data_IF_777325375350
#
_entry.id   IF_777325375350
#
_cell.length_a   1.000
_cell.length_b   1.000
_cell.length_c   1.000
_cell.angle_alpha   90.00
_cell.angle_beta   90.00
_cell.angle_gamma   90.00
#
_symmetry.space_group_name_H-M   'P 1'
#
loop_
_entity.id
_entity.type
_entity.pdbx_description
1 polymer ?
#
# COMPACT_ATOMS: atom_id res chain seq x y z
N UNK A 1 -6.42 11.38 -26.12
CA UNK A 1 -7.04 9.96 -26.34
C UNK A 1 -5.86 9.20 -25.80
N UNK A 2 -6.05 9.05 -24.56
CA UNK A 2 -5.16 8.02 -24.05
C UNK A 2 -5.75 7.02 -23.03
N UNK A 3 -6.67 6.49 -23.23
CA UNK A 3 -8.02 5.84 -22.70
C UNK A 3 -6.68 4.21 -21.94
N UNK A 4 -6.25 4.25 -20.81
CA UNK A 4 -5.51 3.55 -20.82
C UNK A 4 -6.14 2.14 -19.93
N UNK A 5 -6.45 1.50 -20.60
CA UNK A 5 -6.89 0.12 -20.22
C UNK A 5 -6.52 -0.89 -18.71
N UNK A 6 -7.68 -0.22 -18.30
CA UNK A 6 -8.04 -0.82 -16.34
C UNK A 6 -7.86 -2.60 -17.01
N UNK A 7 -6.78 -2.97 -16.33
CA UNK A 7 -7.00 -4.50 -16.32
C UNK A 7 -7.30 -4.51 -14.56
N UNK A 8 -8.69 -5.50 -14.38
CA UNK A 8 -9.59 -5.76 -13.43
C UNK A 8 -8.97 -6.86 -12.43
N UNK A 9 -9.51 -6.48 -11.39
CA UNK A 9 -9.46 -7.54 -10.30
C UNK A 9 -10.33 -8.78 -10.71
N UNK A 10 -9.50 -9.72 -10.66
CA UNK A 10 -10.15 -11.41 -10.59
C UNK A 10 -10.83 -11.74 -9.32
N UNK A 11 -11.86 -11.76 -8.66
CA UNK A 11 -11.98 -12.72 -7.53
C UNK A 11 -12.23 -14.03 -8.35
N UNK A 12 -11.52 -14.98 -7.45
CA UNK A 12 -11.56 -16.47 -7.21
C UNK A 12 -12.66 -16.91 -6.91
N UNK A 13 -13.91 -17.27 -7.49
CA UNK A 13 -15.45 -17.54 -7.34
C UNK A 13 -15.17 -19.10 -6.07
N UNK A 14 -15.53 -19.17 -4.96
CA UNK A 14 -16.07 -20.26 -4.51
C UNK A 14 -17.77 -20.15 -3.30
N UNK A 15 -18.55 -20.87 -3.28
CA UNK A 15 -19.60 -20.69 -3.14
C UNK A 15 -20.19 -20.10 -1.50
N UNK A 16 -20.90 -19.64 -1.02
CA UNK A 16 -22.07 -19.49 -0.24
C UNK A 16 -21.93 -20.41 1.17
N UNK A 17 -21.65 -20.01 2.21
CA UNK A 17 -23.15 -20.02 2.81
C UNK A 17 -23.22 -18.84 4.08
N UNK A 18 -24.62 -18.66 4.88
CA UNK A 18 -24.71 -17.65 5.80
C UNK A 18 -23.78 -18.08 6.55
N UNK A 19 -23.66 -16.93 7.39
CA UNK A 19 -24.25 -16.57 9.22
C UNK A 19 -23.17 -15.18 9.56
N UNK A 20 -23.64 -13.90 10.09
CA UNK A 20 -23.26 -13.13 10.37
C UNK A 20 -22.04 -12.87 11.74
N UNK A 21 -20.75 -12.39 10.49
CA UNK A 21 -19.91 -11.86 11.35
C UNK A 21 -19.35 -11.04 10.84
N UNK A 22 -18.64 -9.79 11.52
CA UNK A 22 -17.72 -8.75 10.39
C UNK A 22 -17.21 -9.43 10.00
N UNK A 23 -17.05 -9.36 8.21
CA UNK A 23 -16.96 -9.37 7.04
C UNK A 23 -14.93 -9.14 6.99
N UNK A 24 -14.09 -10.05 7.87
CA UNK A 24 -13.10 -9.59 7.37
C UNK A 24 -12.93 -10.99 6.46
N UNK A 25 -12.57 -10.32 5.35
CA UNK A 25 -12.05 -10.71 3.35
C UNK A 25 -11.08 -11.34 3.96
N UNK A 26 -10.78 -12.38 4.43
CA UNK A 26 -9.89 -13.17 4.08
C UNK A 26 -9.14 -13.57 2.47
N UNK A 27 -8.86 -12.35 1.82
CA UNK A 27 -8.71 -12.35 0.40
C UNK A 27 -7.48 -12.99 0.34
N UNK A 28 -7.52 -14.46 -0.51
CA UNK A 28 -6.25 -14.96 -0.80
C UNK A 28 -5.95 -14.01 -1.50
N UNK A 29 -4.30 -13.75 -1.38
CA UNK A 29 -3.49 -12.77 -2.09
C UNK A 29 -4.38 -12.26 -3.06
N UNK A 30 -5.00 -10.81 -2.77
CA UNK A 30 -4.80 -10.01 -3.94
C UNK A 30 -3.77 -9.01 -4.70
N UNK A 31 -3.74 -9.93 -6.01
CA UNK A 31 -2.69 -9.37 -7.06
C UNK A 31 -3.36 -8.08 -7.36
N UNK A 32 -2.11 -7.29 -6.56
CA UNK A 32 -2.52 -5.91 -7.17
C UNK A 32 -1.25 -5.40 -8.27
N UNK A 33 -1.45 -5.75 -9.92
CA UNK A 33 -0.02 -5.05 -10.13
C UNK A 33 -0.40 -3.11 -10.34
N UNK A 34 0.67 -2.96 -9.33
CA UNK A 34 0.89 -1.59 -9.50
C UNK A 34 2.26 -0.85 -10.60
N UNK A 35 1.65 0.57 -11.23
CA UNK A 35 2.97 0.52 -12.15
C UNK A 35 3.68 1.49 -11.51
N UNK A 36 4.73 1.11 -11.05
CA UNK A 36 5.25 2.02 -10.33
C UNK A 36 6.24 2.85 -11.24
N UNK A 37 5.49 4.16 -11.56
CA UNK A 37 6.17 5.37 -12.49
C UNK A 37 7.44 5.79 -11.97
N UNK A 38 8.41 5.27 -12.84
CA UNK A 38 9.81 5.91 -13.70
C UNK A 38 10.00 5.35 -14.95
N UNK A 39 9.50 5.54 -15.66
CA UNK A 39 10.10 5.31 -17.24
C UNK A 39 10.67 4.22 -17.67
N UNK A 40 10.73 3.22 -16.70
CA UNK A 40 11.17 1.88 -17.34
C UNK A 40 10.25 0.12 -17.44
N UNK A 41 9.92 -0.25 -18.46
CA UNK A 41 8.83 -1.09 -19.00
C UNK A 41 8.80 -2.45 -18.05
N UNK A 42 9.32 -2.32 -16.70
CA UNK A 42 9.48 -3.84 -16.00
C UNK A 42 7.79 -3.32 -15.16
N UNK A 43 7.13 -4.17 -15.82
CA UNK A 43 5.73 -4.42 -14.70
C UNK A 43 6.02 -5.62 -14.10
N UNK A 44 6.04 -5.11 -12.41
CA UNK A 44 6.85 -6.15 -11.85
C UNK A 44 4.86 -6.07 -10.72
N UNK A 45 4.60 -7.20 -11.45
CA UNK A 45 3.62 -7.80 -10.52
C UNK A 45 3.82 -7.77 -8.84
N UNK A 46 3.84 -6.72 -7.99
CA UNK A 46 3.67 -7.28 -6.84
C UNK A 46 2.49 -7.78 -6.70
N UNK A 47 2.91 -8.95 -5.35
CA UNK A 47 1.60 -10.16 -5.48
C UNK A 47 2.28 -9.44 -3.93
N UNK A 48 0.92 -9.25 -3.00
CA UNK A 48 0.84 -8.38 -1.72
C UNK A 48 0.36 -9.96 -1.16
N UNK A 49 1.52 -10.32 0.01
CA UNK A 49 0.96 -11.51 0.50
C UNK A 49 0.97 -10.61 1.85
N UNK A 50 0.48 -9.34 1.76
CA UNK A 50 0.05 -8.74 3.08
C UNK A 50 -1.52 -8.22 2.83
N UNK A 51 -1.62 -8.13 4.08
CA UNK A 51 -3.34 -8.04 4.19
C UNK A 51 -3.35 -6.70 3.46
N UNK A 52 -4.10 -6.43 2.31
CA UNK A 52 -5.31 -5.38 2.17
C UNK A 52 -6.82 -5.60 2.39
N UNK A 53 -7.67 -4.48 2.66
CA UNK A 53 -8.53 -4.46 2.89
C UNK A 53 -9.52 -3.39 2.01
N UNK A 54 -10.56 -3.96 1.60
CA UNK A 54 -11.84 -2.73 1.02
C UNK A 54 -12.35 -2.11 1.91
N UNK A 55 -12.43 -0.38 2.00
CA UNK A 55 -12.80 0.51 3.19
C UNK A 55 -13.87 0.86 1.87
N UNK A 56 -14.82 1.35 2.61
CA UNK A 56 -15.59 2.41 2.32
C UNK A 56 -15.37 4.04 2.98
N UNK A 57 -14.82 4.94 2.23
CA UNK A 57 -14.00 6.23 2.33
C UNK A 57 -14.86 7.02 2.22
N UNK A 58 -14.28 8.80 2.92
CA UNK A 58 -15.29 9.71 1.80
C UNK A 58 -13.75 10.84 2.12
N UNK A 59 -14.01 12.07 0.98
CA UNK A 59 -12.87 13.14 0.65
C UNK A 59 -13.96 14.18 0.30
N UNK A 60 -13.53 15.05 0.40
CA UNK A 60 -14.30 16.88 0.08
C UNK A 60 -13.26 17.16 -0.60
N UNK A 61 -14.01 17.86 -1.76
CA UNK A 61 -13.58 18.68 -2.57
C UNK A 61 -14.25 19.63 -2.77
N UNK A 62 -13.10 20.83 -2.99
CA UNK A 62 -13.82 22.10 -3.36
C UNK A 62 -13.50 22.59 -4.56
N UNK A 63 -14.34 23.19 -5.31
CA UNK A 63 -14.62 23.36 -6.67
C UNK A 63 -14.79 24.75 -7.18
N UNK A 64 -14.15 25.44 -7.97
CA UNK A 64 -14.04 26.51 -8.27
C UNK A 64 -15.34 26.97 -9.12
N UNK A 65 -15.81 28.06 -9.28
CA UNK A 65 -17.06 28.47 -9.99
C UNK A 65 -16.95 28.10 -11.59
N UNK A 66 -15.65 28.36 -11.93
CA UNK A 66 -15.34 28.16 -13.17
C UNK A 66 -15.68 26.58 -13.74
N UNK A 67 -15.63 25.96 -12.74
CA UNK A 67 -16.24 24.39 -13.48
C UNK A 67 -17.10 24.16 -13.25
N UNK A 68 -18.17 24.91 -12.69
CA UNK A 68 -19.71 24.25 -12.66
C UNK A 68 -20.20 24.49 -13.87
N UNK A 69 -20.15 23.22 -14.88
CA UNK A 69 -20.41 23.10 -15.52
C UNK A 69 -20.73 21.83 -16.08
N UNK A 70 -20.87 20.93 -17.67
CA UNK A 70 -21.75 19.91 -17.73
C UNK A 70 -20.36 18.83 -17.69
N UNK A 71 -18.91 19.14 -17.40
CA UNK A 71 -18.17 17.87 -16.84
C UNK A 71 -17.41 17.90 -15.66
N UNK A 72 -18.67 18.59 -14.71
CA UNK A 72 -18.22 18.95 -13.35
C UNK A 72 -18.06 17.74 -12.57
N UNK A 73 -18.76 16.58 -12.52
CA UNK A 73 -18.87 15.41 -12.27
C UNK A 73 -17.60 14.76 -12.75
N UNK A 74 -16.95 15.13 -13.78
CA UNK A 74 -15.95 14.32 -14.55
C UNK A 74 -14.70 14.70 -13.88
N UNK A 75 -14.73 16.26 -13.49
CA UNK A 75 -13.53 16.91 -12.78
C UNK A 75 -13.47 16.58 -11.24
N UNK A 76 -14.86 16.14 -10.36
CA UNK A 76 -14.89 15.62 -9.25
C UNK A 76 -14.03 14.05 -9.42
N UNK A 77 -14.49 13.50 -10.17
CA UNK A 77 -14.01 12.12 -10.22
C UNK A 77 -12.52 11.90 -10.54
N UNK A 78 -11.78 12.59 -11.28
CA UNK A 78 -10.47 12.63 -11.91
C UNK A 78 -9.85 13.14 -10.30
N UNK A 79 -10.30 14.64 -9.63
CA UNK A 79 -9.80 15.60 -8.12
C UNK A 79 -9.79 13.77 -7.57
N UNK A 80 -10.80 13.59 -7.22
CA UNK A 80 -10.86 12.46 -6.00
C UNK A 80 -9.62 11.46 -6.61
N UNK A 81 -9.34 10.81 -7.45
CA UNK A 81 -8.41 9.45 -7.67
C UNK A 81 -6.79 10.31 -7.71
N UNK A 82 -7.00 11.64 -7.87
CA UNK A 82 -5.40 12.56 -8.08
C UNK A 82 -5.19 12.44 -6.45
N UNK A 83 -5.81 12.80 -5.78
CA UNK A 83 -6.00 13.13 -4.27
C UNK A 83 -5.63 12.69 -3.13
N UNK A 84 -6.43 11.21 -3.58
CA UNK A 84 -6.09 9.96 -2.82
C UNK A 84 -5.84 9.01 -3.17
N UNK A 85 -5.14 8.64 -4.37
CA UNK A 85 -4.19 7.59 -4.44
C UNK A 85 -3.08 7.79 -3.92
N UNK A 86 -2.37 6.84 -3.94
CA UNK A 86 -0.98 6.78 -3.35
C UNK A 86 -0.73 7.60 -1.75
N UNK A 87 -2.06 8.22 -1.27
CA UNK A 87 -2.16 8.86 -0.12
C UNK A 87 -2.07 7.76 1.19
N UNK A 88 -0.83 7.91 2.15
CA UNK A 88 -0.70 7.61 3.63
C UNK A 88 -1.34 8.31 4.94
N UNK A 89 -2.10 7.74 5.49
CA UNK A 89 -2.44 8.28 6.67
C UNK A 89 -2.27 7.25 7.87
N UNK A 90 -1.88 7.94 9.18
CA UNK A 90 -2.19 6.53 10.58
C UNK A 90 -3.01 6.04 10.70
N UNK A 91 -4.56 6.61 10.31
CA UNK A 91 -5.60 6.08 10.46
C UNK A 91 -6.14 5.40 9.70
N UNK A 92 -6.12 5.46 8.39
CA UNK A 92 -6.85 4.58 6.92
C UNK A 92 -6.03 3.34 6.54
N UNK A 93 -4.06 4.12 6.65
CA UNK A 93 -3.25 2.85 5.49
C UNK A 93 -2.72 4.19 4.49
N UNK A 94 -2.57 2.84 3.78
CA UNK A 94 -2.00 3.35 2.40
C UNK A 94 -3.21 3.44 1.35
N UNK A 95 -3.55 3.77 0.48
CA UNK A 95 -4.83 4.09 -0.24
C UNK A 95 -4.12 3.44 -1.43
N UNK A 96 -4.28 2.25 -1.83
CA UNK A 96 -3.86 1.76 -2.95
C UNK A 96 -4.44 2.13 -4.24
N UNK A 97 -5.91 2.42 -4.30
CA UNK A 97 -6.17 2.47 -5.46
C UNK A 97 -7.95 3.11 -4.75
N UNK A 98 -8.60 3.50 -5.78
CA UNK A 98 -10.29 3.57 -5.96
C UNK A 98 -10.84 2.57 -6.68
N UNK A 99 -11.99 2.11 -6.26
CA UNK A 99 -12.60 1.01 -6.71
C UNK A 99 -14.17 1.23 -7.50
N UNK A 100 -14.49 2.27 -6.85
CA UNK A 100 -15.76 2.68 -7.17
C UNK A 100 -16.03 4.24 -6.41
N UNK A 101 -16.81 5.33 -7.32
CA UNK A 101 -17.54 6.28 -6.48
C UNK A 101 -18.68 5.99 -6.15
N UNK A 102 -18.95 5.75 -4.92
CA UNK A 102 -20.65 5.07 -4.58
C UNK A 102 -21.79 6.43 -4.46
N UNK A 103 -21.21 7.46 -3.94
CA UNK A 103 -22.24 8.76 -3.91
C UNK A 103 -21.22 10.00 -3.84
N UNK A 104 -21.90 11.22 -4.74
CA UNK A 104 -21.39 12.79 -4.53
C UNK A 104 -22.60 13.53 -4.08
N UNK A 105 -22.16 14.34 -3.03
CA UNK A 105 -23.13 14.95 -2.20
C UNK A 105 -23.35 15.80 -3.42
N UNK A 106 -24.62 17.09 -2.68
CA UNK A 106 -25.36 17.87 -3.35
C UNK A 106 -23.76 19.15 -3.00
N UNK A 107 -23.73 20.08 -4.27
CA UNK A 107 -22.62 20.77 -3.75
C UNK A 107 -23.03 21.97 -2.76
N UNK A 108 -22.33 22.08 -1.92
CA UNK A 108 -22.86 22.97 -0.95
C UNK A 108 -21.89 24.45 -1.04
N UNK A 109 -22.71 25.80 -1.60
CA UNK A 109 -21.53 26.99 -1.77
C UNK A 109 -21.42 27.59 -0.84
N UNK A 110 -19.92 27.78 -0.59
CA UNK A 110 -19.09 27.76 0.86
C UNK A 110 -19.60 29.71 0.79
N UNK A 111 -19.94 30.16 1.69
CA UNK A 111 -19.88 31.59 1.68
C UNK A 111 -19.36 32.56 1.25
N UNK A 112 -18.80 33.66 1.51
CA UNK A 112 -17.83 34.48 0.72
C UNK A 112 -16.55 33.91 -0.12
N UNK A 113 -16.32 33.11 -0.14
CA UNK A 113 -15.78 32.65 -1.48
C UNK A 113 -16.29 31.79 -2.79
N UNK A 114 -17.60 31.88 -2.68
CA UNK A 114 -18.23 31.01 -4.06
C UNK A 114 -18.00 29.81 -4.45
N UNK A 115 -16.97 29.14 -4.12
CA UNK A 115 -16.35 27.67 -3.62
C UNK A 115 -17.84 26.78 -3.63
N UNK A 116 -17.67 25.59 -4.37
CA UNK A 116 -18.88 24.72 -3.91
C UNK A 116 -17.87 23.86 -3.30
N UNK A 117 -18.19 23.05 -1.82
CA UNK A 117 -18.11 21.84 -1.55
C UNK A 117 -18.59 20.74 -1.80
N UNK A 118 -17.87 19.54 -2.07
CA UNK A 118 -18.62 18.44 -2.19
C UNK A 118 -18.08 17.34 -1.25
N UNK A 119 -18.55 16.45 -0.93
CA UNK A 119 -18.38 14.81 0.13
C UNK A 119 -18.44 13.99 -1.04
N UNK A 120 -17.77 13.49 -1.20
CA UNK A 120 -17.32 12.45 -2.33
C UNK A 120 -17.61 10.77 -1.64
N UNK A 121 -18.02 10.18 -1.49
CA UNK A 121 -17.54 8.20 -1.01
C UNK A 121 -17.58 7.39 -1.94
N UNK A 122 -17.07 6.85 -1.68
CA UNK A 122 -15.80 5.99 -2.36
C UNK A 122 -15.63 4.63 -1.62
N UNK A 123 -15.16 3.87 -2.58
CA UNK A 123 -14.79 2.09 -1.87
C UNK A 123 -13.14 2.28 -2.15
N UNK A 124 -12.82 1.90 -1.56
CA UNK A 124 -11.05 1.63 -2.04
C UNK A 124 -10.31 0.32 -1.30
N UNK A 125 -9.18 0.17 -2.22
CA UNK A 125 -8.29 -0.58 -1.53
C UNK A 125 -7.54 -0.40 -1.11
N UNK A 126 -7.30 -0.60 0.60
CA UNK A 126 -6.26 0.23 1.67
C UNK A 126 -5.25 -0.73 2.01
N UNK A 127 -4.00 -0.58 2.32
CA UNK A 127 -2.85 -1.12 2.51
C UNK A 127 -2.58 -0.76 3.82
N UNK A 128 -2.84 -1.67 5.19
CA UNK A 128 -2.77 -1.18 6.39
C UNK A 128 -2.18 -2.12 7.02
N UNK A 129 -0.58 -2.25 7.28
CA UNK A 129 0.20 -2.84 8.05
C UNK A 129 -0.14 -2.68 9.68
N UNK A 130 0.40 -3.86 10.28
CA UNK A 130 0.01 -4.52 11.45
C UNK A 130 1.23 -5.08 12.16
N UNK A 131 1.18 -4.82 13.53
CA UNK A 131 2.23 -5.22 14.11
C UNK A 131 2.24 -6.77 14.49
N UNK A 132 3.04 -7.71 14.10
CA UNK A 132 3.19 -8.94 14.45
C UNK A 132 2.21 -9.51 12.93
N UNK A 133 2.59 -9.25 12.14
CA UNK A 133 2.23 -9.31 10.56
C UNK A 133 3.58 -10.17 9.50
N UNK A 134 3.41 -11.01 9.71
CA UNK A 134 4.42 -11.76 8.43
C UNK A 134 4.50 -11.50 7.34
N UNK A 135 5.65 -10.88 6.63
CA UNK A 135 5.38 -10.39 4.85
C UNK A 135 6.38 -10.45 4.42
N UNK A 136 6.46 -10.70 2.82
CA UNK A 136 7.39 -11.07 2.01
C UNK A 136 7.58 -9.45 1.67
N UNK A 137 9.22 -9.49 1.70
CA UNK A 137 9.64 -7.77 1.19
C UNK A 137 10.49 -7.77 0.14
N UNK A 138 10.91 -6.99 -0.41
CA UNK A 138 11.86 -6.64 -1.30
C UNK A 138 13.13 -5.86 -0.78
N UNK A 139 14.14 -6.42 -0.81
CA UNK A 139 15.56 -5.98 -0.47
C UNK A 139 15.80 -4.41 -0.62
N UNK A 140 15.85 -3.57 -0.47
CA UNK A 140 16.32 -1.77 -0.81
C UNK A 140 17.54 -1.51 -1.25
N UNK A 141 17.93 -1.79 0.00
CA UNK A 141 19.52 -1.41 0.27
C UNK A 141 19.97 -2.17 1.64
N UNK A 142 21.42 -2.40 1.63
CA UNK A 142 21.53 -3.27 2.98
C UNK A 142 22.97 -2.30 3.21
N UNK A 143 22.92 -2.14 4.66
CA UNK A 143 24.54 -1.31 4.95
C UNK A 143 24.49 -2.27 6.49
N UNK A 144 25.67 -1.67 7.29
CA UNK A 144 26.27 -2.48 8.58
C UNK A 144 25.75 -2.45 9.27
N UNK A 145 24.23 -0.86 9.62
CA UNK A 145 23.29 -1.23 10.53
C UNK A 145 22.37 -2.23 10.47
N UNK A 146 21.77 -2.54 9.08
CA UNK A 146 20.92 -3.11 9.26
C UNK A 146 20.46 -3.37 7.64
N UNK A 147 19.22 -3.81 7.19
CA UNK A 147 18.65 -3.32 5.47
C UNK A 147 17.69 -2.65 5.37
N UNK A 148 16.62 -2.18 4.36
CA UNK A 148 15.71 -1.79 4.52
C UNK A 148 15.06 -2.44 3.31
N UNK A 149 13.93 -2.83 3.43
CA UNK A 149 13.03 -3.91 2.12
C UNK A 149 11.70 -3.28 2.54
N UNK A 150 10.66 -3.44 1.01
CA UNK A 150 9.54 -2.20 0.35
C UNK A 150 9.02 -4.01 0.75
N UNK A 151 7.69 -3.46 1.70
CA UNK A 151 6.76 -3.99 0.95
C UNK A 151 4.87 -3.64 0.97
N UNK A 152 5.60 -3.52 -0.93
CA UNK A 152 4.54 -2.64 -1.20
C UNK A 152 4.85 -0.92 -1.36
N UNK A 153 4.04 0.17 -0.72
CA UNK A 153 4.63 0.92 -0.25
C UNK A 153 5.05 1.24 0.69
N UNK A 154 5.30 0.60 2.34
CA UNK A 154 5.57 0.45 3.07
C UNK A 154 7.15 0.01 3.01
N UNK A 155 8.25 0.92 3.49
CA UNK A 155 9.52 0.86 3.77
C UNK A 155 9.74 0.19 5.60
N UNK A 156 10.34 -1.11 5.46
CA UNK A 156 10.76 -2.02 6.36
C UNK A 156 11.88 -1.79 6.66
N UNK A 157 12.43 -1.39 7.94
CA UNK A 157 13.87 -1.37 8.44
C UNK A 157 14.39 -3.08 9.16
N UNK A 158 15.36 -3.49 8.88
CA UNK A 158 15.40 -4.76 10.16
C UNK A 158 17.17 -4.31 10.42
N UNK A 159 16.96 -4.14 11.60
CA UNK A 159 18.16 -3.64 12.14
C UNK A 159 19.52 -5.19 12.48
N UNK A 160 20.58 -4.69 12.21
CA UNK A 160 21.13 -6.43 12.71
C UNK A 160 21.27 -6.78 13.98
N UNK A 161 21.05 -6.31 14.93
CA UNK A 161 20.64 -6.60 16.25
C UNK A 161 19.21 -7.56 16.38
N UNK A 162 18.14 -7.23 15.17
CA UNK A 162 16.71 -8.05 15.00
C UNK A 162 16.90 -9.05 13.88
N UNK A 163 17.95 -9.67 13.52
CA UNK A 163 18.64 -10.79 12.68
C UNK A 163 19.05 -11.68 13.87
N UNK A 164 19.44 -12.99 12.77
CA UNK A 164 20.04 -14.33 13.55
C UNK A 164 21.47 -13.96 14.01
N UNK A 165 22.12 -14.41 14.72
CA UNK A 165 23.52 -13.99 15.42
C UNK A 165 24.71 -14.43 14.56
N UNK A 166 24.48 -15.49 13.85
CA UNK A 166 25.45 -15.52 12.59
C UNK A 166 25.53 -14.84 11.38
N UNK A 167 24.40 -14.13 11.30
CA UNK A 167 24.47 -13.38 9.92
C UNK A 167 25.79 -12.15 10.41
N UNK A 168 26.00 -11.96 9.12
CA UNK A 168 27.92 -10.85 9.20
C UNK A 168 27.51 -9.76 8.01
N UNK A 169 27.78 -8.62 7.92
CA UNK A 169 27.82 -7.96 7.22
C UNK A 169 28.90 -7.92 6.46
N UNK A 170 28.93 -8.08 4.66
CA UNK A 170 30.13 -7.85 3.77
C UNK A 170 29.86 -6.30 3.06
N UNK A 171 30.96 -5.44 2.93
CA UNK A 171 31.08 -4.61 2.66
C UNK A 171 31.39 -4.61 0.91
N UNK A 172 32.43 -5.60 0.45
CA UNK A 172 32.77 -6.03 -0.50
C UNK A 172 31.29 -5.86 -1.39
N UNK A 173 30.55 -6.64 -1.16
CA UNK A 173 29.02 -6.85 -1.86
C UNK A 173 28.17 -6.55 -1.34
N UNK A 174 27.53 -5.34 -1.12
CA UNK A 174 26.82 -5.00 0.55
C UNK A 174 26.15 -6.11 0.43
N UNK A 175 25.87 -6.78 1.73
CA UNK A 175 24.80 -7.88 1.89
C UNK A 175 24.96 -8.18 4.02
N UNK A 176 24.26 -9.07 3.99
CA UNK A 176 24.29 -10.13 5.06
C UNK A 176 24.31 -11.42 4.56
N UNK A 177 25.48 -12.27 4.96
CA UNK A 177 25.70 -13.75 5.28
C UNK A 177 25.63 -14.09 6.54
N UNK A 178 24.72 -14.75 6.11
CA UNK A 178 24.20 -16.12 7.30
C UNK A 178 25.12 -17.74 6.98
N UNK A 179 24.75 -18.05 7.47
CA UNK A 179 25.41 -20.01 7.25
C UNK A 179 24.50 -20.61 6.05
N UNK A 180 23.55 -20.23 5.88
CA UNK A 180 22.68 -20.92 4.48
C UNK A 180 22.06 -19.70 3.66
N UNK A 181 21.50 -18.06 4.12
CA UNK A 181 21.00 -17.36 3.89
C UNK A 181 21.90 -16.43 3.64
N UNK A 182 21.27 -15.46 2.63
CA UNK A 182 21.94 -14.30 1.89
C UNK A 182 21.28 -12.99 1.48
N UNK A 183 21.28 -12.06 2.48
CA UNK A 183 20.33 -11.46 2.21
C UNK A 183 20.89 -9.68 1.42
N UNK A 184 20.85 -9.88 0.13
CA UNK A 184 21.25 -8.74 -0.44
C UNK A 184 20.15 -7.76 -1.07
N UNK A 185 20.87 -6.55 -1.81
CA UNK A 185 20.05 -5.86 -2.47
C UNK A 185 19.15 -6.38 -3.96
N UNK A 186 17.62 -6.43 -3.83
CA UNK A 186 16.99 -7.04 -4.53
C UNK A 186 16.16 -8.28 -4.50
N UNK A 187 16.92 -8.96 -3.19
CA UNK A 187 16.69 -10.38 -2.79
C UNK A 187 15.01 -10.18 -2.61
N UNK A 188 14.39 -11.14 -2.15
CA UNK A 188 13.20 -11.26 -1.64
C UNK A 188 13.65 -11.90 -0.09
N UNK A 189 12.54 -11.32 0.99
CA UNK A 189 12.97 -11.45 1.93
C UNK A 189 11.80 -11.98 3.20
N UNK A 190 11.31 -12.88 3.70
CA UNK A 190 10.23 -12.98 4.52
C UNK A 190 10.62 -12.50 6.02
N UNK A 191 9.57 -11.44 6.56
CA UNK A 191 10.18 -10.65 7.98
C UNK A 191 8.51 -10.35 8.48
N UNK A 192 8.80 -10.16 9.86
CA UNK A 192 7.98 -10.09 10.71
C UNK A 192 8.12 -8.65 11.36
N UNK A 193 7.08 -7.73 10.92
CA UNK A 193 6.57 -6.62 11.37
C UNK A 193 6.96 -6.64 13.20
N UNK A 194 7.45 -5.81 13.60
CA UNK A 194 7.72 -5.67 15.39
C UNK A 194 7.53 -4.26 15.65
N UNK A 195 7.64 -3.21 14.85
CA UNK A 195 6.74 -2.27 15.29
C UNK A 195 6.30 -0.97 14.22
N UNK A 196 5.75 0.16 14.27
CA UNK A 196 4.97 0.96 13.68
C UNK A 196 5.30 2.33 13.96
N UNK A 197 5.53 3.16 13.37
CA UNK A 197 6.06 4.26 13.50
C UNK A 197 5.51 5.01 12.88
N UNK A 198 4.08 5.51 12.83
CA UNK A 198 2.92 6.48 12.08
C UNK A 198 3.31 8.11 12.49
N UNK A 199 3.47 8.42 10.60
CA UNK A 199 3.73 10.23 10.86
C UNK A 199 2.18 10.81 9.66
N UNK A 200 2.20 11.97 9.80
CA UNK A 200 1.48 12.39 9.26
C UNK A 200 0.80 12.21 7.97
N UNK A 201 2.21 11.83 7.19
CA UNK A 201 1.42 11.57 5.47
C UNK A 201 2.49 9.88 5.46
N UNK A 202 3.28 9.48 6.36
CA UNK A 202 3.73 7.97 6.15
C UNK A 202 3.92 7.06 7.27
N UNK A 203 3.87 5.92 6.99
CA UNK A 203 3.65 4.43 8.13
C UNK A 203 5.33 4.09 7.98
N UNK A 204 5.88 4.13 8.82
CA UNK A 204 7.62 3.16 8.65
C UNK A 204 7.13 2.30 9.36
N UNK A 205 8.19 0.91 9.32
CA UNK A 205 7.96 0.11 10.09
C UNK A 205 9.18 -0.49 10.36
N UNK A 206 9.76 -1.21 11.44
CA UNK A 206 10.85 -2.03 12.22
C UNK A 206 10.00 -3.37 11.85
N UNK A 207 10.95 -4.25 11.41
CA UNK A 207 10.78 -5.73 11.04
C UNK A 207 11.95 -6.41 12.19
N UNK A 208 11.73 -8.13 12.05
CA UNK A 208 12.71 -9.05 12.11
C UNK A 208 12.71 -9.96 11.76
N UNK A 209 13.61 -10.89 11.55
CA UNK A 209 13.80 -12.09 10.93
C UNK A 209 14.70 -12.91 11.48
N UNK A 210 14.64 -12.95 12.91
CA UNK A 210 15.65 -13.58 13.98
C UNK A 210 14.52 -14.88 14.31
N UNK A 211 12.77 -14.98 14.04
CA UNK A 211 12.56 -15.92 14.36
C UNK A 211 12.37 -17.07 13.73
N UNK A 212 11.95 -18.12 14.13
CA UNK A 212 11.49 -19.17 12.85
C UNK A 212 10.82 -19.34 11.42
N UNK A 213 10.93 -19.43 10.76
CA UNK A 213 10.71 -19.75 8.99
C UNK A 213 10.97 -18.33 8.29
N UNK A 214 11.65 -17.05 9.33
CA UNK A 214 12.26 -15.84 8.46
C UNK A 214 13.18 -15.80 7.61
N UNK A 215 13.78 -14.52 6.76
CA UNK A 215 14.73 -14.96 6.11
C UNK A 215 14.42 -14.73 4.93
N UNK A 216 15.56 -15.24 3.81
CA UNK A 216 15.58 -15.14 2.58
C UNK A 216 14.59 -16.02 1.81
N UNK A 217 14.14 -16.11 0.94
CA UNK A 217 12.54 -16.77 -0.04
C UNK A 217 13.35 -16.91 -0.69
N UNK A 218 13.75 -18.29 -1.50
CA UNK A 218 14.50 -18.87 -2.89
C UNK A 218 13.07 -18.67 -3.67
#
# INVERSE_FOLDING_TARGET
MAMDEYVGAKEGRENNEHDNASDEAVLGGLMVTMNTGAGNKDERTVVFDAVVENRNLSHTINLHPSYYGPHMKEFLMRNLHGDVEGTCSGRVGFIICVLTITNISPGKVLPGSGLAEFVVHYQAIVFKPYKGEVVDAIVTSVNQIGFFADVGPLQVFVAQKLMPSDFKFDSNGPCYRGDDQMIEKNGQVRLKIVGLKHQATQINAVGTIKEDYLGQIQ
#
